data_IF_530787517438
#
_entry.id   IF_530787517438
#
_cell.length_a   1.000
_cell.length_b   1.000
_cell.length_c   1.000
_cell.angle_alpha   90.00
_cell.angle_beta   90.00
_cell.angle_gamma   90.00
#
_symmetry.space_group_name_H-M   'P 1'
#
loop_
_entity.id
_entity.type
_entity.pdbx_description
1 polymer ?
#
# COMPACT_ATOMS: atom_id res chain seq x y z
N UNK A 1 -4.24 -8.46 10.45
CA UNK A 1 -5.37 -9.37 9.27
C UNK A 1 -4.70 -9.38 7.92
N UNK A 2 -3.55 -9.75 8.22
CA UNK A 2 -2.09 -9.94 6.76
C UNK A 2 -2.21 -11.68 6.61
N UNK A 3 -2.12 -12.54 7.25
CA UNK A 3 -1.90 -13.60 7.42
C UNK A 3 -2.90 -14.36 6.51
N UNK A 4 -4.20 -14.21 7.07
CA UNK A 4 -5.41 -14.88 6.31
C UNK A 4 -5.47 -14.77 4.77
N UNK A 5 -4.93 -13.85 4.52
CA UNK A 5 -4.81 -13.72 2.61
C UNK A 5 -3.58 -14.04 1.96
N UNK A 6 -2.81 -14.57 2.91
CA UNK A 6 -1.28 -15.16 2.34
C UNK A 6 -1.84 -16.99 2.24
N UNK A 7 -2.26 -17.48 3.15
CA UNK A 7 -2.90 -18.89 3.44
C UNK A 7 -3.10 -19.72 2.00
N UNK A 8 -3.56 -18.82 0.87
CA UNK A 8 -4.14 -19.54 -0.32
C UNK A 8 -2.97 -19.48 -1.39
N UNK A 9 -1.89 -18.81 -1.52
CA UNK A 9 -1.13 -18.53 -2.23
C UNK A 9 0.31 -19.67 -2.76
N UNK A 10 0.30 -19.80 -3.21
CA UNK A 10 1.37 -20.37 -4.16
C UNK A 10 2.98 -20.05 -3.63
N UNK A 11 4.05 -21.09 -3.36
CA UNK A 11 5.40 -20.19 -3.63
C UNK A 11 5.56 -19.43 -4.86
N UNK A 12 5.12 -19.81 -5.74
CA UNK A 12 5.96 -18.92 -6.81
C UNK A 12 4.85 -17.55 -7.06
N UNK A 13 3.52 -17.45 -6.35
CA UNK A 13 2.20 -16.44 -6.29
C UNK A 13 3.44 -15.42 -4.84
N UNK A 14 3.54 -16.25 -3.71
CA UNK A 14 4.36 -15.28 -2.65
C UNK A 14 5.45 -14.82 -3.31
N UNK A 15 6.48 -15.09 -4.02
CA UNK A 15 7.63 -14.98 -4.71
C UNK A 15 7.39 -13.59 -5.48
N UNK A 16 6.05 -13.83 -6.35
CA UNK A 16 5.93 -12.34 -7.64
C UNK A 16 5.03 -11.52 -6.66
N UNK A 17 4.65 -11.64 -5.29
CA UNK A 17 3.85 -10.47 -4.51
C UNK A 17 4.85 -9.52 -4.06
N UNK A 18 6.27 -10.36 -3.34
CA UNK A 18 7.28 -9.72 -3.10
C UNK A 18 7.88 -9.40 -3.91
N UNK A 19 8.06 -9.11 -4.76
CA UNK A 19 8.84 -8.89 -6.28
C UNK A 19 8.18 -7.30 -6.22
N UNK A 20 6.89 -7.42 -6.46
CA UNK A 20 5.89 -6.52 -6.64
C UNK A 20 6.13 -5.33 -5.92
N UNK A 21 5.82 -5.89 -4.20
CA UNK A 21 5.82 -5.32 -3.44
C UNK A 21 7.48 -4.57 -2.63
N UNK A 22 8.39 -5.02 -3.45
CA UNK A 22 9.44 -4.45 -3.21
C UNK A 22 9.83 -3.16 -4.70
N UNK A 23 9.09 -3.56 -5.41
CA UNK A 23 9.00 -2.22 -6.11
C UNK A 23 8.31 -0.85 -5.89
N UNK A 24 6.96 -1.24 -5.64
CA UNK A 24 6.29 -0.72 -5.07
C UNK A 24 5.68 0.05 -3.87
N UNK A 25 6.28 -0.85 -3.08
CA UNK A 25 6.57 -0.01 -1.25
C UNK A 25 7.08 1.15 -1.70
N UNK A 26 6.85 2.56 -0.70
CA UNK A 26 7.22 3.64 -0.27
C UNK A 26 7.87 3.27 1.30
N UNK A 27 9.18 3.73 0.72
CA UNK A 27 10.10 4.20 1.56
C UNK A 27 9.89 4.75 2.81
N UNK A 28 9.95 4.34 4.29
CA UNK A 28 9.54 5.20 4.72
C UNK A 28 10.86 6.49 5.10
N UNK A 29 11.98 6.16 4.88
CA UNK A 29 13.07 7.00 5.16
C UNK A 29 13.15 8.06 3.82
N UNK A 30 12.49 7.84 2.50
CA UNK A 30 12.38 8.78 1.78
C UNK A 30 11.03 9.85 2.08
N UNK A 31 10.36 9.23 2.77
CA UNK A 31 9.18 10.21 3.21
C UNK A 31 9.71 10.90 4.53
N UNK A 32 10.26 10.69 5.75
CA UNK A 32 10.82 11.07 6.26
C UNK A 32 11.83 12.16 5.91
N UNK A 33 12.49 11.65 5.14
CA UNK A 33 13.49 13.43 4.72
C UNK A 33 12.90 14.14 3.51
N UNK A 34 11.80 13.57 2.63
CA UNK A 34 10.86 14.85 2.49
C UNK A 34 9.92 15.31 3.74
N UNK A 35 10.17 14.96 4.31
CA UNK A 35 9.23 15.68 5.97
C UNK A 35 10.15 16.76 6.46
N UNK A 36 11.01 16.64 6.73
CA UNK A 36 12.68 17.32 6.83
C UNK A 36 12.79 18.53 5.86
N UNK A 37 12.91 18.48 4.71
CA UNK A 37 13.13 19.54 3.89
C UNK A 37 11.49 20.69 3.28
N UNK A 38 10.51 19.44 3.49
CA UNK A 38 9.46 20.19 3.05
C UNK A 38 8.26 20.10 4.36
N UNK A 39 8.62 20.22 5.24
CA UNK A 39 7.52 20.01 6.68
C UNK A 39 6.61 20.96 6.72
N UNK A 40 7.47 22.23 6.51
CA UNK A 40 6.64 23.79 6.40
C UNK A 40 5.36 23.68 5.08
N UNK A 41 5.65 22.85 3.87
CA UNK A 41 5.05 23.04 2.58
C UNK A 41 3.86 22.00 2.88
N UNK A 42 4.43 21.03 3.44
CA UNK A 42 3.40 19.62 3.43
C UNK A 42 3.41 18.13 2.12
N UNK A 43 4.83 18.61 1.43
CA UNK A 43 5.32 18.19 0.21
C UNK A 43 4.57 16.56 0.73
N UNK A 44 5.70 15.96 1.64
CA UNK A 44 5.86 15.09 2.35
C UNK A 44 4.34 13.92 2.28
N UNK A 45 3.39 14.66 2.02
CA UNK A 45 1.80 14.46 2.48
C UNK A 45 1.27 14.20 0.85
N UNK A 46 1.79 14.90 -0.39
CA UNK A 46 1.28 15.03 -1.43
C UNK A 46 2.17 13.72 -2.17
N UNK A 47 3.20 13.58 -1.81
CA UNK A 47 4.05 11.91 -2.13
C UNK A 47 3.40 10.74 -1.67
N UNK A 48 2.68 10.82 -0.24
CA UNK A 48 2.01 9.49 -0.44
C UNK A 48 0.66 9.30 -0.66
N UNK A 49 0.42 10.09 -1.87
CA UNK A 49 -1.10 10.77 -2.23
C UNK A 49 -2.21 10.69 -1.08
N UNK A 50 -1.79 11.50 -0.15
CA UNK A 50 -2.79 12.07 0.39
C UNK A 50 -3.31 13.97 0.35
N UNK A 51 -3.64 14.18 -0.49
CA UNK A 51 -3.97 15.44 -1.17
C UNK A 51 -4.80 16.28 -0.21
N UNK A 52 -5.87 15.48 0.41
CA UNK A 52 -7.02 16.02 1.57
C UNK A 52 -6.54 17.11 2.56
N UNK A 53 -5.46 16.29 2.90
CA UNK A 53 -4.53 16.25 4.09
C UNK A 53 -3.49 17.18 4.09
N UNK A 54 -3.34 17.32 2.13
CA UNK A 54 -1.82 18.40 2.17
C UNK A 54 -2.66 19.65 2.16
N UNK A 55 -3.78 19.71 1.33
CA UNK A 55 -4.43 21.23 1.35
C UNK A 55 -4.86 21.63 2.60
N UNK A 56 -5.60 20.49 3.61
CA UNK A 56 -5.74 21.43 4.93
C UNK A 56 -4.21 21.81 5.31
N UNK A 57 -3.64 21.35 5.62
CA UNK A 57 -2.12 21.75 5.42
C UNK A 57 -1.88 23.05 5.53
N UNK A 58 -2.00 23.42 3.81
CA UNK A 58 -2.35 25.17 3.19
C UNK A 58 -3.05 25.86 3.36
N UNK A 59 -3.95 25.64 3.65
CA UNK A 59 -5.13 26.26 4.04
C UNK A 59 -5.16 26.46 5.50
N UNK A 60 -4.16 26.25 6.48
CA UNK A 60 -3.67 26.35 7.40
C UNK A 60 -2.46 27.13 7.61
N UNK A 61 -2.05 27.83 6.03
CA UNK A 61 -0.58 28.11 6.41
C UNK A 61 0.48 27.22 6.69
N UNK A 62 0.14 26.10 6.92
CA UNK A 62 1.45 25.06 7.55
C UNK A 62 1.36 24.81 8.94
N UNK A 63 0.49 25.91 9.29
CA UNK A 63 0.35 25.93 11.16
C UNK A 63 1.14 25.65 12.31
N UNK A 64 2.07 26.83 11.96
CA UNK A 64 3.63 27.34 12.35
C UNK A 64 4.04 25.75 13.23
N UNK A 65 4.01 25.16 13.09
CA UNK A 65 5.28 23.69 12.86
C UNK A 65 4.23 23.11 13.99
N UNK A 66 3.08 23.09 14.32
CA UNK A 66 2.26 22.30 14.96
C UNK A 66 2.12 20.96 13.99
N UNK A 67 1.43 21.23 12.92
CA UNK A 67 1.57 19.82 11.81
C UNK A 67 2.51 19.60 12.14
N UNK A 68 3.97 19.79 12.01
CA UNK A 68 4.94 19.41 11.41
C UNK A 68 4.95 18.39 12.77
N UNK A 69 4.68 18.50 14.13
CA UNK A 69 4.76 18.20 15.71
C UNK A 69 3.47 16.42 15.07
N UNK A 70 2.48 16.70 14.49
CA UNK A 70 1.13 16.21 14.67
C UNK A 70 1.58 15.03 12.99
N UNK A 71 2.37 15.53 12.32
CA UNK A 71 2.64 14.37 11.27
C UNK A 71 3.91 13.22 11.53
N UNK A 72 4.90 13.44 12.84
CA UNK A 72 5.81 12.51 13.57
C UNK A 72 5.59 11.53 13.97
N UNK A 73 3.87 11.08 14.53
CA UNK A 73 3.35 10.21 14.69
C UNK A 73 2.32 9.81 13.66
N UNK A 74 1.70 10.38 12.42
CA UNK A 74 1.30 10.17 11.73
C UNK A 74 2.05 10.16 10.20
N UNK A 75 3.11 9.84 10.12
CA UNK A 75 4.14 9.34 8.76
C UNK A 75 4.18 7.87 8.99
N UNK A 76 4.76 7.60 9.91
CA UNK A 76 4.81 5.76 10.56
C UNK A 76 3.35 5.29 10.15
N UNK A 77 2.03 5.35 10.60
CA UNK A 77 1.14 5.46 10.07
C UNK A 77 0.77 5.39 8.75
N UNK A 78 1.14 6.70 7.76
CA UNK A 78 0.60 6.64 6.70
C UNK A 78 1.51 5.64 5.68
N UNK A 79 2.60 5.63 6.20
CA UNK A 79 3.59 5.00 4.95
C UNK A 79 3.28 3.47 5.26
N UNK A 80 2.68 2.80 6.74
CA UNK A 80 1.97 1.77 7.04
C UNK A 80 0.86 1.33 6.12
N UNK A 81 0.07 2.18 5.62
CA UNK A 81 -1.27 1.96 5.68
C UNK A 81 -0.65 1.84 3.80
N UNK A 82 -0.47 3.07 3.53
CA UNK A 82 -0.17 2.64 1.90
C UNK A 82 0.67 1.52 1.35
N UNK A 83 1.94 1.11 2.34
CA UNK A 83 2.12 -0.08 1.67
C UNK A 83 1.33 -1.21 1.84
N UNK A 84 0.59 -1.45 3.16
CA UNK A 84 -0.98 -2.05 3.31
C UNK A 84 -1.82 -2.41 2.40
N UNK A 85 -2.44 -1.15 1.33
CA UNK A 85 -3.29 -0.89 0.41
C UNK A 85 -3.08 -1.43 -0.63
N UNK A 86 -1.43 -0.93 -1.35
CA UNK A 86 -0.78 -1.89 -1.81
C UNK A 86 -0.50 -3.16 -2.03
N UNK A 87 0.10 -3.64 -0.88
CA UNK A 87 0.02 -4.88 -0.96
C UNK A 87 -1.77 -5.91 -0.70
N UNK A 88 -2.04 -5.91 -0.48
CA UNK A 88 -4.09 -5.99 -0.62
C UNK A 88 -4.86 -5.85 -2.55
N UNK A 89 -4.25 -4.78 -2.78
CA UNK A 89 -4.00 -4.34 -4.23
C UNK A 89 -4.03 -5.50 -5.10
N UNK A 90 -2.28 -6.20 -4.90
CA UNK A 90 -1.50 -6.71 -5.22
C UNK A 90 -2.41 -8.12 -5.00
N UNK A 91 -2.79 -8.60 -3.88
CA UNK A 91 -3.21 -9.76 -3.17
C UNK A 91 -4.33 -10.24 -4.42
N UNK A 92 -4.86 -8.80 -4.17
CA UNK A 92 -6.29 -9.40 -4.70
C UNK A 92 -6.34 -9.50 -6.31
N UNK A 93 -5.33 -9.12 -6.86
CA UNK A 93 -5.13 -9.01 -8.98
C UNK A 93 -4.46 -10.45 -8.80
N UNK A 94 -3.82 -11.04 -8.22
CA UNK A 94 -3.14 -12.69 -8.48
C UNK A 94 -4.38 -13.27 -8.03
N UNK A 95 -5.19 -13.07 -6.44
CA UNK A 95 -6.07 -14.02 -6.77
C UNK A 95 -6.95 -14.17 -7.63
N UNK A 96 -7.27 -13.26 -8.28
CA UNK A 96 -8.27 -12.68 -9.69
C UNK A 96 -7.70 -13.46 -10.73
N UNK A 97 -6.67 -13.65 -10.82
CA UNK A 97 -5.95 -14.47 -11.81
C UNK A 97 -5.91 -15.76 -11.58
N UNK A 98 -5.54 -16.20 -10.64
CA UNK A 98 -5.51 -17.72 -10.04
C UNK A 98 -6.70 -18.22 -10.42
N UNK A 99 -8.59 -17.54 -10.15
CA UNK A 99 -9.68 -18.37 -10.08
C UNK A 99 -9.80 -18.20 -11.40
N UNK A 100 -9.24 -17.38 -12.45
CA UNK A 100 -9.80 -17.10 -13.81
C UNK A 100 -8.96 -18.59 -14.30
N UNK A 101 -7.20 -18.63 -14.12
CA UNK A 101 -6.61 -19.74 -14.69
C UNK A 101 -7.47 -21.36 -13.92
N UNK A 102 -8.12 -21.67 -13.01
CA UNK A 102 -8.12 -22.32 -12.22
C UNK A 102 -9.63 -22.52 -13.38
N UNK A 103 -10.71 -21.70 -13.30
CA UNK A 103 -12.06 -21.83 -13.84
C UNK A 103 -11.88 -21.87 -15.48
N UNK A 104 -10.94 -21.44 -16.45
CA UNK A 104 -10.53 -21.49 -17.52
C UNK A 104 -10.01 -22.46 -17.93
N UNK A 105 -9.48 -23.50 -17.56
CA UNK A 105 -8.60 -24.19 -17.21
C UNK A 105 -9.88 -25.80 -18.52
N UNK A 106 -9.83 -25.94 -19.70
CA UNK A 106 -10.79 -26.79 -20.44
C UNK A 106 -10.63 -28.48 -20.17
N UNK A 107 -9.51 -28.45 -19.30
CA UNK A 107 -9.31 -29.69 -18.97
C UNK A 107 -9.81 -30.06 -17.30
N UNK A 108 -10.25 -28.87 -16.61
CA UNK A 108 -11.28 -29.10 -15.72
C UNK A 108 -12.59 -30.00 -15.40
N UNK A 109 -12.47 -31.01 -15.35
CA UNK A 109 -13.33 -32.10 -15.72
C UNK A 109 -14.04 -32.07 -13.98
N UNK A 110 -15.27 -31.18 -13.96
CA UNK A 110 -16.36 -30.92 -12.98
C UNK A 110 -16.71 -31.91 -12.26
N UNK A 111 -15.77 -31.52 -10.90
CA UNK A 111 -15.40 -32.63 -10.14
C UNK A 111 -17.44 -33.12 -9.66
N UNK A 112 -17.49 -34.14 -10.35
CA UNK A 112 -19.19 -34.76 -10.44
C UNK A 112 -18.61 -35.80 -9.12
N UNK A 113 -18.62 -35.21 -8.00
CA UNK A 113 -18.60 -36.29 -6.95
C UNK A 113 -20.10 -35.68 -5.78
N UNK A 114 -21.08 -36.28 -6.12
CA UNK A 114 -22.29 -36.23 -5.38
C UNK A 114 -21.58 -36.28 -3.88
#
# INVERSE_FOLDING_TARGET
MSILNKQGLTTEELQLLNSEMMIKQKSSGITWLLWLFTSYLGGHRFYLGKFGTGVAMLLTFGGLGVWSFIDLFLISSMVRETNKKIENEILAEIKLVKNAKQNSNPRAIPNVNR
#
